data_IF_668477378646
#
_entry.id   IF_668477378646
#
_cell.length_a   1.000
_cell.length_b   1.000
_cell.length_c   1.000
_cell.angle_alpha   90.00
_cell.angle_beta   90.00
_cell.angle_gamma   90.00
#
_symmetry.space_group_name_H-M   'P 1'
#
loop_
_entity.id
_entity.type
_entity.pdbx_description
1 polymer ?
#
# COMPACT_ATOMS: atom_id res chain seq x y z
N UNK A 1 21.43 -21.65 24.71
CA UNK A 1 19.69 -21.38 25.08
C UNK A 1 19.08 -22.49 25.00
N UNK A 2 18.49 -22.79 25.99
CA UNK A 2 17.61 -23.84 25.69
C UNK A 2 16.15 -23.57 24.92
N UNK A 3 15.51 -24.28 24.94
CA UNK A 3 13.98 -24.13 23.77
C UNK A 3 13.52 -23.16 25.01
N UNK A 4 12.81 -23.09 26.41
CA UNK A 4 11.79 -22.52 26.99
C UNK A 4 12.99 -20.71 27.40
N UNK A 5 14.48 -21.15 27.48
CA UNK A 5 15.21 -19.68 27.28
C UNK A 5 14.98 -18.72 26.22
N UNK A 6 14.71 -19.38 24.73
CA UNK A 6 14.75 -19.06 23.58
C UNK A 6 13.21 -18.24 23.34
N UNK A 7 12.27 -19.36 23.76
CA UNK A 7 10.66 -19.25 24.24
C UNK A 7 10.31 -17.82 24.79
N UNK A 8 11.18 -17.75 26.39
CA UNK A 8 11.27 -16.33 26.99
C UNK A 8 11.29 -15.24 26.74
N UNK A 9 12.71 -15.56 25.81
CA UNK A 9 13.26 -14.14 25.32
C UNK A 9 12.13 -13.54 24.27
N UNK A 10 11.80 -14.46 23.62
CA UNK A 10 10.98 -13.89 21.94
C UNK A 10 9.50 -13.55 22.49
N UNK A 11 9.10 -13.84 23.87
CA UNK A 11 7.99 -13.28 24.46
C UNK A 11 7.99 -12.18 25.10
N UNK A 12 9.11 -12.01 25.85
CA UNK A 12 9.48 -10.73 25.68
C UNK A 12 9.61 -9.49 25.25
N UNK A 13 10.23 -10.13 23.76
CA UNK A 13 10.54 -9.29 22.80
C UNK A 13 9.29 -9.05 22.04
N UNK A 14 8.13 -10.39 21.88
CA UNK A 14 7.04 -9.53 21.67
C UNK A 14 6.48 -8.51 21.83
N UNK A 15 6.11 -8.77 23.84
CA UNK A 15 5.43 -7.82 24.53
C UNK A 15 6.11 -6.43 24.18
N UNK A 16 7.76 -6.16 24.26
CA UNK A 16 8.25 -5.16 24.16
C UNK A 16 7.58 -4.51 22.97
N UNK A 17 7.79 -4.89 22.01
CA UNK A 17 7.49 -4.07 20.21
C UNK A 17 6.28 -4.55 19.53
N UNK A 18 4.90 -5.21 20.61
CA UNK A 18 3.86 -5.17 20.14
C UNK A 18 3.24 -4.23 20.55
N UNK A 19 3.35 -2.86 21.00
CA UNK A 19 2.73 -2.22 21.14
C UNK A 19 2.74 -0.88 21.05
N UNK A 20 0.96 -0.55 20.76
CA UNK A 20 0.58 0.65 20.08
C UNK A 20 1.44 2.22 20.00
N UNK A 21 2.19 1.91 20.78
CA UNK A 21 3.06 3.86 20.66
C UNK A 21 3.90 3.67 20.10
N UNK A 22 4.43 2.61 19.05
CA UNK A 22 5.02 2.40 17.92
C UNK A 22 4.22 2.70 16.48
N UNK A 23 3.09 2.94 16.79
CA UNK A 23 2.49 3.84 16.04
C UNK A 23 2.70 5.03 15.23
N UNK A 24 2.72 5.91 16.37
CA UNK A 24 2.74 7.29 16.24
C UNK A 24 4.59 7.46 15.44
N UNK A 25 5.29 6.79 15.30
CA UNK A 25 6.11 6.79 14.54
C UNK A 25 6.49 6.02 13.34
N UNK A 26 5.41 5.70 12.94
CA UNK A 26 5.41 4.05 11.97
C UNK A 26 4.64 5.03 10.70
N UNK A 27 4.32 3.88 9.59
CA UNK A 27 3.80 4.55 8.40
C UNK A 27 2.37 3.78 9.04
N UNK A 28 2.54 2.44 9.59
CA UNK A 28 1.09 2.27 10.14
C UNK A 28 -0.12 3.25 10.61
N UNK A 29 0.67 4.87 10.91
CA UNK A 29 -0.45 5.56 11.52
C UNK A 29 -1.10 5.81 10.69
N UNK A 30 -0.96 6.04 9.20
CA UNK A 30 -1.50 6.68 8.14
C UNK A 30 -3.34 5.94 8.09
N UNK A 31 -3.26 4.23 7.40
CA UNK A 31 -4.19 3.72 7.66
C UNK A 31 -5.35 3.58 8.92
N UNK A 32 -4.73 4.00 9.88
CA UNK A 32 -5.24 4.26 11.52
C UNK A 32 -6.24 5.26 11.35
N UNK A 33 -5.29 6.63 11.02
CA UNK A 33 -6.37 7.53 10.67
C UNK A 33 -7.76 7.96 9.89
N UNK A 34 -7.98 6.45 9.56
CA UNK A 34 -9.47 6.65 8.82
C UNK A 34 -10.44 5.52 9.74
N UNK A 35 -11.27 5.49 9.09
CA UNK A 35 -12.41 4.36 9.81
C UNK A 35 -13.39 3.73 8.74
N UNK A 36 -13.30 4.54 7.33
CA UNK A 36 -13.79 3.47 6.21
C UNK A 36 -13.14 2.27 5.92
N UNK A 37 -13.42 1.45 5.60
CA UNK A 37 -12.77 -0.15 5.30
C UNK A 37 -12.38 0.82 4.02
N UNK A 38 -12.81 1.59 3.28
CA UNK A 38 -12.00 1.26 1.92
C UNK A 38 -10.69 2.65 2.04
N UNK A 39 -11.25 3.69 2.85
CA UNK A 39 -9.84 4.79 2.84
C UNK A 39 -8.99 3.95 3.80
N UNK A 40 -8.83 3.22 4.55
CA UNK A 40 -7.92 2.18 5.27
C UNK A 40 -7.51 1.20 4.19
N UNK A 41 -8.06 0.43 3.35
CA UNK A 41 -7.06 -0.02 2.23
C UNK A 41 -6.77 0.77 1.42
N UNK A 42 -6.98 1.66 1.21
CA UNK A 42 -6.36 2.61 -0.04
C UNK A 42 -5.29 3.86 0.75
N UNK A 43 -5.30 3.95 1.93
CA UNK A 43 -4.46 4.11 2.45
C UNK A 43 -2.91 3.88 2.50
N UNK A 44 -3.37 2.32 3.29
CA UNK A 44 -2.73 1.51 3.85
C UNK A 44 -1.76 0.86 2.25
N UNK A 45 -2.22 0.77 1.47
CA UNK A 45 -2.25 0.53 -0.12
C UNK A 45 -0.55 1.21 -0.55
N UNK A 46 -1.37 2.17 -0.67
CA UNK A 46 -0.50 3.39 -0.98
C UNK A 46 1.00 3.75 0.01
N UNK A 47 0.62 3.73 1.01
CA UNK A 47 1.29 4.10 2.14
C UNK A 47 2.68 2.75 2.03
N UNK A 48 2.08 1.52 2.25
CA UNK A 48 3.02 0.26 1.83
C UNK A 48 3.73 0.56 0.79
N UNK A 49 3.15 1.08 -0.31
CA UNK A 49 3.62 0.87 -1.74
C UNK A 49 5.13 1.83 -1.36
N UNK A 50 5.02 3.18 -1.12
CA UNK A 50 6.63 4.22 -0.55
C UNK A 50 7.40 3.87 0.54
N UNK A 51 6.83 2.44 1.32
CA UNK A 51 7.38 2.03 2.70
C UNK A 51 8.97 1.84 2.05
N UNK A 52 9.79 1.83 1.76
CA UNK A 52 11.17 2.01 1.36
C UNK A 52 12.21 3.42 1.51
N UNK A 53 13.26 3.10 2.58
CA UNK A 53 13.92 4.21 2.98
C UNK A 53 13.55 4.68 4.28
N UNK A 54 13.93 6.08 4.47
CA UNK A 54 14.23 7.17 5.61
C UNK A 54 12.41 7.08 5.94
N UNK A 55 12.04 6.52 7.44
CA UNK A 55 10.63 6.55 8.17
C UNK A 55 10.15 7.45 7.74
N UNK A 56 11.19 8.75 8.23
CA UNK A 56 10.11 10.30 8.53
C UNK A 56 9.63 10.59 6.84
N UNK A 57 10.57 10.70 5.82
CA UNK A 57 10.51 10.86 4.77
C UNK A 57 9.46 10.00 4.22
N UNK A 58 9.10 8.63 4.35
CA UNK A 58 7.73 7.91 4.37
C UNK A 58 6.70 8.24 4.97
N UNK A 59 6.52 8.66 5.89
CA UNK A 59 5.34 9.23 6.51
C UNK A 59 4.64 10.30 6.54
N UNK A 60 5.81 11.77 5.65
CA UNK A 60 5.64 13.08 5.91
C UNK A 60 5.38 12.66 4.03
N UNK A 61 5.76 11.67 3.26
CA UNK A 61 4.95 11.57 1.87
C UNK A 61 3.49 10.76 1.52
N UNK A 62 3.50 9.70 2.38
CA UNK A 62 2.80 9.04 2.80
C UNK A 62 1.16 9.73 3.27
N UNK A 63 1.61 11.22 4.28
CA UNK A 63 0.49 12.26 4.88
C UNK A 63 0.20 12.88 3.60
N UNK A 64 0.78 13.49 2.61
CA UNK A 64 1.05 14.38 2.14
C UNK A 64 -0.21 13.40 0.49
N UNK A 65 0.11 12.50 0.51
CA UNK A 65 -0.68 11.98 -0.37
C UNK A 65 -2.38 11.87 -0.13
N UNK A 66 -2.61 11.97 1.23
CA UNK A 66 -3.07 11.78 1.78
C UNK A 66 -4.46 13.32 1.30
N UNK A 67 -3.44 13.97 2.11
CA UNK A 67 -3.69 15.28 1.63
C UNK A 67 -4.08 16.23 0.40
N UNK A 68 -3.56 15.39 -0.17
CA UNK A 68 -3.71 15.78 -2.24
C UNK A 68 -4.78 14.86 -2.47
N UNK A 69 -5.47 13.89 -1.69
CA UNK A 69 -6.60 13.24 -1.76
C UNK A 69 -7.52 13.68 -0.89
N UNK A 70 -7.52 15.08 -0.21
CA UNK A 70 -8.66 15.45 0.29
C UNK A 70 -8.44 15.19 1.91
N UNK A 71 -7.74 13.82 2.41
CA UNK A 71 -8.38 13.09 3.43
C UNK A 71 -9.37 12.59 3.09
N UNK A 72 -10.29 12.76 2.31
CA UNK A 72 -10.97 10.99 1.57
C UNK A 72 -10.62 10.19 0.15
N UNK A 73 -9.67 9.26 0.49
CA UNK A 73 -8.76 8.33 -0.55
C UNK A 73 -10.03 7.51 -1.10
N UNK A 74 -11.09 7.64 -0.37
CA UNK A 74 -12.01 6.45 -1.13
C UNK A 74 -12.53 7.27 -2.46
N UNK A 75 -13.34 8.20 -1.90
CA UNK A 75 -14.24 9.19 -2.90
C UNK A 75 -13.69 10.01 -3.94
N UNK A 76 -12.21 10.22 -3.36
CA UNK A 76 -11.02 10.72 -4.24
C UNK A 76 -10.66 9.35 -5.49
N UNK A 77 -10.23 8.60 -5.30
CA UNK A 77 -10.21 7.42 -5.97
C UNK A 77 -11.53 7.04 -7.12
N UNK A 78 -13.32 7.21 -6.59
CA UNK A 78 -14.17 7.01 -7.49
C UNK A 78 -14.63 7.99 -7.84
N UNK A 79 -14.18 9.61 -7.40
CA UNK A 79 -15.05 10.83 -7.83
C UNK A 79 -13.78 11.93 -9.07
N UNK A 80 -12.85 11.59 -8.86
CA UNK A 80 -11.68 12.50 -9.21
C UNK A 80 -12.01 12.33 -10.47
N UNK A 81 -11.88 13.82 -10.95
CA UNK A 81 -11.65 14.53 -12.67
C UNK A 81 -10.20 14.31 -13.25
N UNK A 82 -9.90 14.32 -13.92
CA UNK A 82 -8.71 14.31 -14.89
C UNK A 82 -7.97 15.74 -14.45
N UNK A 83 -8.39 17.26 -14.07
CA UNK A 83 -7.51 17.99 -12.82
C UNK A 83 -7.64 17.74 -11.76
N UNK A 84 -7.87 16.72 -11.46
CA UNK A 84 -7.65 16.18 -9.68
C UNK A 84 -6.38 15.42 -9.90
N UNK A 85 -5.89 14.44 -10.83
CA UNK A 85 -5.13 13.88 -11.45
C UNK A 85 -3.99 14.76 -11.77
N UNK A 86 -3.97 15.88 -12.41
CA UNK A 86 -2.85 16.68 -13.05
C UNK A 86 -2.36 17.17 -11.81
N UNK A 87 -2.85 17.40 -10.44
CA UNK A 87 -2.26 18.03 -9.35
C UNK A 87 -1.45 16.82 -8.89
N UNK A 88 -1.54 15.74 -8.77
CA UNK A 88 -0.79 14.48 -8.31
C UNK A 88 1.00 14.63 -9.09
N UNK A 89 0.82 15.49 -10.40
CA UNK A 89 1.89 15.26 -11.57
C UNK A 89 3.25 15.66 -10.64
N UNK A 90 3.37 16.41 -9.36
CA UNK A 90 4.29 17.17 -8.47
C UNK A 90 4.78 15.94 -7.47
N UNK A 91 3.92 14.64 -7.16
CA UNK A 91 4.58 14.48 -6.16
C UNK A 91 5.79 12.99 -6.80
N UNK A 92 6.64 13.63 -5.75
CA UNK A 92 7.49 12.45 -6.17
C UNK A 92 8.15 11.87 -4.44
N UNK A 93 8.16 10.70 -4.46
CA UNK A 93 8.87 9.84 -3.23
C UNK A 93 9.76 9.27 -4.09
N UNK A 94 11.38 9.04 -3.89
CA UNK A 94 12.52 8.51 -4.16
C UNK A 94 12.19 8.15 -5.72
N UNK A 95 11.64 7.23 -6.45
CA UNK A 95 11.37 6.18 -7.73
C UNK A 95 9.97 6.50 -8.22
N UNK A 96 9.24 6.66 -7.16
CA UNK A 96 7.60 6.88 -7.11
C UNK A 96 7.45 8.34 -7.50
N UNK A 97 6.93 8.72 -8.54
CA UNK A 97 6.31 10.14 -9.12
C UNK A 97 5.25 9.86 -9.40
N UNK A 98 4.40 11.69 -9.84
CA UNK A 98 3.25 11.87 -9.82
C UNK A 98 2.73 11.02 -11.10
N UNK A 99 3.34 10.55 -12.20
CA UNK A 99 2.35 9.60 -13.04
C UNK A 99 2.56 8.17 -12.63
N UNK A 100 3.12 7.41 -11.36
CA UNK A 100 2.83 5.90 -10.99
C UNK A 100 1.53 6.43 -10.15
N UNK A 101 1.94 7.73 -9.26
CA UNK A 101 0.66 8.10 -8.76
C UNK A 101 -0.65 8.18 -9.31
N UNK A 102 -0.88 8.58 -10.40
CA UNK A 102 -2.26 9.15 -10.92
C UNK A 102 -2.17 7.49 -11.46
N UNK A 103 -1.48 6.83 -12.38
CA UNK A 103 -1.75 5.39 -12.77
C UNK A 103 -2.18 4.81 -11.87
N UNK A 104 -1.55 4.54 -10.30
CA UNK A 104 -2.05 3.92 -9.32
C UNK A 104 -3.63 4.30 -8.79
N UNK A 105 -4.07 5.56 -8.52
CA UNK A 105 -4.90 5.81 -8.49
C UNK A 105 -6.15 5.34 -9.72
N UNK A 106 -5.73 5.42 -10.73
CA UNK A 106 -6.29 4.67 -11.96
C UNK A 106 -6.80 3.33 -11.44
N UNK A 107 -5.64 2.33 -11.26
CA UNK A 107 -5.63 1.00 -11.06
C UNK A 107 -6.05 0.92 -9.61
N UNK A 108 -6.38 1.74 -9.14
CA UNK A 108 -7.39 1.09 -7.77
C UNK A 108 -8.71 1.39 -8.05
N UNK A 109 -8.87 2.30 -8.94
CA UNK A 109 -10.45 2.17 -9.15
C UNK A 109 -10.91 1.26 -9.77
N UNK A 110 -9.84 0.83 -11.21
CA UNK A 110 -10.45 -0.41 -11.77
C UNK A 110 -10.42 -1.68 -10.90
N UNK A 111 -9.74 -2.04 -9.82
CA UNK A 111 -10.47 -2.64 -8.76
C UNK A 111 -11.76 -2.33 -8.06
N UNK A 112 -11.81 -1.51 -7.77
CA UNK A 112 -12.86 -1.32 -7.09
C UNK A 112 -14.15 -1.44 -7.48
N UNK A 113 -14.08 -1.40 -9.25
CA UNK A 113 -15.10 -1.10 -10.48
C UNK A 113 -15.39 -2.31 -10.96
N UNK A 114 -14.17 -2.90 -10.97
CA UNK A 114 -14.66 -4.27 -11.91
C UNK A 114 -14.25 -5.49 -10.99
N UNK A 115 -13.22 -5.49 -9.78
CA UNK A 115 -12.70 -6.78 -8.92
C UNK A 115 -13.66 -6.61 -7.53
N UNK A 116 -14.66 -5.60 -7.00
CA UNK A 116 -14.79 -5.41 -6.18
C UNK A 116 -14.25 -5.09 -4.94
N UNK A 117 -12.99 -4.17 -4.98
CA UNK A 117 -12.17 -3.79 -4.08
C UNK A 117 -10.87 -4.44 -3.85
N UNK A 118 -9.77 -3.66 -3.31
CA UNK A 118 -8.55 -4.50 -2.98
C UNK A 118 -8.64 -5.52 -2.45
N UNK A 119 -9.37 -5.97 -0.95
CA UNK A 119 -9.57 -7.02 -0.33
C UNK A 119 -9.97 -8.21 -1.45
N UNK A 120 -11.16 -8.11 -2.79
CA UNK A 120 -11.46 -9.42 -3.14
C UNK A 120 -10.65 -9.70 -4.70
N UNK A 121 -9.55 -8.23 -4.64
CA UNK A 121 -8.90 -8.22 -6.14
C UNK A 121 -7.83 -9.41 -5.65
N UNK A 122 -7.35 -9.02 -4.03
CA UNK A 122 -6.51 -10.26 -3.54
C UNK A 122 -6.50 -11.64 -3.09
N UNK A 123 -7.59 -11.67 -2.74
CA UNK A 123 -8.30 -13.18 -2.27
C UNK A 123 -8.38 -13.84 -3.40
N UNK A 124 -8.09 -15.07 -3.67
CA UNK A 124 -8.95 -16.01 -4.55
C UNK A 124 -8.03 -17.48 -5.00
N UNK A 125 -6.71 -16.99 -4.13
CA UNK A 125 -5.82 -18.31 -4.47
C UNK A 125 -5.53 -19.66 -2.98
N UNK A 126 -5.45 -20.39 -2.25
CA UNK A 126 -4.78 -21.13 -1.55
C UNK A 126 -3.37 -20.90 -1.40
N UNK A 127 -2.80 -20.35 -2.51
CA UNK A 127 -1.13 -20.32 -2.35
C UNK A 127 -0.96 -18.47 -2.85
N UNK A 128 -0.63 -17.96 -1.64
CA UNK A 128 0.01 -16.77 -1.48
C UNK A 128 0.35 -15.88 -2.20
N UNK A 129 1.36 -16.63 -2.97
CA UNK A 129 2.61 -15.88 -4.08
C UNK A 129 1.70 -15.80 -4.85
N UNK A 130 0.36 -16.82 -5.77
CA UNK A 130 -0.26 -16.84 -6.63
C UNK A 130 -1.64 -15.94 -6.18
N UNK A 131 -1.98 -15.32 -5.70
CA UNK A 131 -2.90 -14.19 -4.81
C UNK A 131 -1.98 -12.74 -4.98
N UNK A 132 -0.83 -12.95 -5.12
CA UNK A 132 -0.15 -11.70 -5.01
C UNK A 132 0.29 -11.00 -6.49
N UNK A 133 0.49 -12.47 -7.04
CA UNK A 133 0.39 -12.74 -8.76
C UNK A 133 -0.37 -11.95 -9.42
N UNK A 134 -1.82 -12.87 -9.34
CA UNK A 134 -3.10 -12.61 -9.64
C UNK A 134 -3.71 -10.53 -9.42
N UNK A 135 -3.51 -10.27 -7.89
CA UNK A 135 -3.66 -9.34 -7.88
C UNK A 135 -2.54 -8.20 -9.03
N UNK A 136 -1.25 -8.81 -9.37
CA UNK A 136 -0.52 -7.80 -10.01
C UNK A 136 -1.28 -7.46 -11.11
N UNK A 137 -1.60 -8.72 -11.75
CA UNK A 137 -2.16 -8.59 -13.15
C UNK A 137 -3.38 -7.83 -13.30
N UNK A 138 -4.97 -8.05 -12.02
CA UNK A 138 -6.00 -7.09 -11.92
C UNK A 138 -5.50 -5.60 -11.97
N UNK A 139 -4.97 -5.76 -10.84
CA UNK A 139 -3.92 -4.02 -10.89
C UNK A 139 -3.71 -3.26 -12.07
N UNK A 140 -2.85 -3.81 -13.10
CA UNK A 140 -2.63 -3.51 -14.21
C UNK A 140 -3.28 -4.23 -15.56
N UNK A 141 -4.34 -4.00 -15.33
CA UNK A 141 -5.84 -4.30 -16.53
C UNK A 141 -6.16 -3.03 -17.08
N UNK A 142 -5.17 -1.74 -16.59
CA UNK A 142 -5.24 -0.32 -17.49
C UNK A 142 -4.46 -0.06 -18.43
N UNK A 143 -4.35 1.17 -18.97
CA UNK A 143 -3.44 1.55 -20.02
C UNK A 143 -2.41 2.10 -19.05
N UNK A 144 -0.93 2.09 -18.76
CA UNK A 144 -0.12 2.33 -17.76
C UNK A 144 1.31 2.47 -18.67
N UNK A 145 2.36 2.74 -18.01
CA UNK A 145 3.53 2.58 -18.33
C UNK A 145 4.44 1.41 -17.58
N UNK A 146 5.30 0.69 -18.22
CA UNK A 146 5.81 -0.67 -18.05
C UNK A 146 6.77 -0.01 -16.94
N UNK A 147 7.27 0.80 -16.32
CA UNK A 147 7.96 1.58 -14.95
C UNK A 147 7.32 1.07 -14.34
N UNK A 148 6.23 1.30 -14.56
CA UNK A 148 5.12 1.63 -12.99
C UNK A 148 4.58 0.21 -12.13
N UNK A 149 4.89 -0.73 -13.21
CA UNK A 149 5.00 -2.38 -12.62
C UNK A 149 5.68 -2.60 -11.35
N UNK A 150 7.06 -1.92 -11.83
CA UNK A 150 7.87 -1.97 -10.46
C UNK A 150 7.46 -1.69 -9.19
N UNK A 151 6.55 -1.34 -8.59
CA UNK A 151 5.83 -0.53 -7.65
C UNK A 151 5.38 -1.40 -7.13
N UNK A 152 4.44 -2.46 -7.85
CA UNK A 152 4.12 -3.69 -7.72
C UNK A 152 4.72 -4.93 -7.62
N UNK A 153 5.03 -5.59 -6.57
CA UNK A 153 6.26 -6.83 -6.54
C UNK A 153 5.35 -8.02 -7.24
N UNK A 154 5.91 -9.16 -7.68
CA UNK A 154 5.38 -10.42 -8.53
C UNK A 154 6.23 -11.59 -7.54
N UNK A 155 5.61 -12.24 -6.68
CA UNK A 155 6.60 -13.18 -6.09
C UNK A 155 6.75 -14.65 -7.62
N UNK A 156 6.11 -14.65 -8.62
CA UNK A 156 6.39 -15.33 -9.88
C UNK A 156 7.59 -14.92 -10.59
N UNK A 157 8.20 -13.73 -10.46
CA UNK A 157 9.43 -13.24 -10.91
C UNK A 157 10.68 -13.12 -9.73
N UNK A 158 10.42 -14.01 -9.03
CA UNK A 158 11.91 -14.11 -7.85
C UNK A 158 12.04 -12.89 -7.02
N UNK A 159 10.58 -12.08 -6.39
CA UNK A 159 10.50 -11.41 -5.72
C UNK A 159 10.01 -11.48 -4.50
N UNK A 160 10.96 -11.36 -2.98
CA UNK A 160 10.13 -11.47 -2.00
C UNK A 160 8.94 -11.03 -1.85
N UNK A 161 8.20 -9.60 -2.48
CA UNK A 161 6.87 -9.12 -2.08
C UNK A 161 6.50 -8.40 -1.02
N UNK A 162 7.96 -8.43 -0.09
CA UNK A 162 7.91 -7.89 1.07
C UNK A 162 6.58 -6.60 1.64
N UNK A 163 6.05 -5.86 0.66
CA UNK A 163 5.14 -4.82 0.43
C UNK A 163 3.89 -5.22 0.70
N UNK A 164 3.31 -6.22 0.02
CA UNK A 164 2.45 -6.83 -0.35
C UNK A 164 2.00 -8.40 0.46
N UNK A 165 2.89 -8.96 0.79
CA UNK A 165 3.02 -10.33 1.42
C UNK A 165 3.09 -9.97 2.94
N UNK A 166 1.76 -9.82 3.14
CA UNK A 166 1.59 -9.80 5.02
C UNK A 166 1.83 -11.06 5.30
#
# INVERSE_FOLDING_TARGET
MTFDEMKSFLDEKADLYNNPDFIESDPIRIPHSFSLKEDVEISGFLSATIAWGNRKSIITNATKMMELMGNAPYDFVMSHSQNDLARLENFVHRTFNGRDFSTFIEAIKNLYVNHGGLENAFVGNENLQLSISDFKKKFFEIEHQLRTQKHVSDPLNNSAAKRINI
#
